data_IF_621774356341
#
_entry.id   IF_621774356341
#
_cell.length_a   1.000
_cell.length_b   1.000
_cell.length_c   1.000
_cell.angle_alpha   90.00
_cell.angle_beta   90.00
_cell.angle_gamma   90.00
#
_symmetry.space_group_name_H-M   'P 1'
#
loop_
_entity.id
_entity.type
_entity.pdbx_description
1 polymer ?
#
# COMPACT_ATOMS: atom_id res chain seq x y z
N UNK A 1 1.50 -10.61 -23.94
CA UNK A 1 1.25 -9.43 -22.41
C UNK A 1 1.58 -10.45 -21.44
N UNK A 2 2.69 -9.82 -20.70
CA UNK A 2 3.31 -10.76 -19.87
C UNK A 2 2.27 -10.50 -18.59
N UNK A 3 2.73 -11.82 -18.16
CA UNK A 3 2.07 -11.72 -16.80
C UNK A 3 2.39 -10.88 -15.37
N UNK A 4 1.48 -9.70 -14.60
CA UNK A 4 1.71 -9.02 -13.56
C UNK A 4 2.58 -9.61 -12.33
N UNK A 5 3.86 -9.17 -11.97
CA UNK A 5 4.23 -10.04 -11.02
C UNK A 5 3.53 -9.56 -9.68
N UNK A 6 3.69 -10.87 -8.98
CA UNK A 6 3.19 -10.65 -7.23
C UNK A 6 4.60 -9.95 -6.37
N UNK A 7 4.43 -8.99 -5.96
CA UNK A 7 4.81 -8.23 -5.52
C UNK A 7 4.89 -8.00 -3.98
N UNK A 8 6.21 -7.65 -2.87
CA UNK A 8 6.14 -7.62 -1.48
C UNK A 8 5.23 -6.15 -0.93
N UNK A 9 5.09 -6.59 0.74
CA UNK A 9 4.74 -5.14 1.33
C UNK A 9 6.12 -3.97 0.70
N UNK A 10 7.39 -4.43 1.16
CA UNK A 10 8.37 -3.78 0.61
C UNK A 10 8.25 -2.80 -0.69
N UNK A 11 8.09 -3.75 -1.91
CA UNK A 11 7.86 -3.19 -3.42
C UNK A 11 6.82 -2.02 -3.41
N UNK A 12 5.45 -2.44 -2.98
CA UNK A 12 4.35 -1.78 -2.74
C UNK A 12 4.49 -0.39 -1.70
N UNK A 13 5.63 -0.33 -1.16
CA UNK A 13 6.01 0.82 0.22
C UNK A 13 6.73 1.37 -1.13
N UNK A 14 7.64 0.88 -1.62
CA UNK A 14 8.31 1.54 -2.42
C UNK A 14 8.03 2.53 -3.91
N UNK A 15 6.83 1.61 -4.30
CA UNK A 15 6.12 1.97 -5.60
C UNK A 15 5.30 3.55 -4.99
N UNK A 16 4.66 3.29 -4.01
CA UNK A 16 3.86 4.39 -3.60
C UNK A 16 4.68 5.33 -2.94
N UNK A 17 6.24 5.33 -2.61
CA UNK A 17 6.97 6.34 -1.72
C UNK A 17 6.36 6.37 -0.36
N UNK A 18 5.89 5.49 0.33
CA UNK A 18 5.39 5.46 1.92
C UNK A 18 5.97 4.05 2.45
N UNK A 19 5.95 4.39 3.78
CA UNK A 19 6.33 3.66 4.91
C UNK A 19 6.26 1.97 4.91
N UNK A 20 6.77 0.60 4.97
CA UNK A 20 6.15 -0.29 5.13
C UNK A 20 5.11 -0.43 6.19
N UNK A 21 5.25 0.49 7.30
CA UNK A 21 3.84 0.07 8.49
C UNK A 21 2.83 0.85 8.11
N UNK A 22 2.57 2.13 7.35
CA UNK A 22 1.59 2.43 6.61
C UNK A 22 1.35 1.57 5.85
N UNK A 23 1.62 0.55 4.98
CA UNK A 23 1.00 -0.50 4.13
C UNK A 23 0.46 -1.45 5.38
N UNK A 24 0.74 -1.83 6.13
CA UNK A 24 0.66 -2.91 6.96
C UNK A 24 -0.83 -2.37 8.03
N UNK A 25 -0.59 -1.19 8.20
CA UNK A 25 -2.04 -0.05 8.24
C UNK A 25 -3.42 -0.16 7.66
N UNK A 26 -2.80 0.03 6.27
CA UNK A 26 -3.70 -0.35 5.16
C UNK A 26 -4.66 -1.56 5.25
N UNK A 27 -3.67 -2.83 5.14
CA UNK A 27 -3.97 -4.12 5.48
C UNK A 27 -4.81 -4.45 6.31
N UNK A 28 -4.48 -3.86 7.74
CA UNK A 28 -5.29 -4.13 8.86
C UNK A 28 -6.67 -3.46 8.80
N UNK A 29 -6.83 -1.61 8.31
CA UNK A 29 -7.70 -1.00 9.19
C UNK A 29 -8.32 -0.22 7.61
N UNK A 30 -7.84 -0.45 6.26
CA UNK A 30 -8.38 0.21 5.42
C UNK A 30 -8.85 -1.06 3.97
N UNK A 31 -8.62 -2.55 4.46
CA UNK A 31 -8.70 -3.64 3.32
C UNK A 31 -7.80 -3.39 2.26
N UNK A 32 -6.95 -2.96 2.13
CA UNK A 32 -5.53 -3.27 0.98
C UNK A 32 -5.85 -3.90 0.50
N UNK A 33 -5.65 -4.33 -1.04
CA UNK A 33 -6.08 -5.57 -1.78
C UNK A 33 -4.54 -6.67 -1.51
N UNK A 34 -4.99 -7.29 -0.50
CA UNK A 34 -3.38 -7.71 0.09
C UNK A 34 -3.85 -9.95 0.12
N UNK A 35 -3.09 -10.43 -0.59
CA UNK A 35 -3.33 -11.78 -0.68
C UNK A 35 -2.41 -12.24 0.29
N UNK A 36 -3.24 -13.58 1.00
CA UNK A 36 -1.88 -14.47 1.55
C UNK A 36 -1.72 -15.39 1.02
N UNK A 37 -0.29 -15.34 0.54
CA UNK A 37 0.73 -16.98 -0.47
C UNK A 37 1.15 -17.60 1.04
N UNK A 38 1.24 -18.09 1.69
CA UNK A 38 1.62 -18.67 3.13
C UNK A 38 1.66 -17.87 4.24
N UNK A 39 3.10 -17.43 4.46
CA UNK A 39 3.43 -17.02 5.41
C UNK A 39 3.68 -15.44 5.05
N UNK A 40 3.76 -14.77 3.84
CA UNK A 40 3.57 -13.67 3.13
C UNK A 40 2.69 -13.13 2.59
N UNK A 41 2.45 -11.89 2.87
CA UNK A 41 1.31 -11.07 1.26
C UNK A 41 2.27 -10.57 0.37
N UNK A 42 1.34 -10.78 -0.38
CA UNK A 42 1.78 -10.47 -1.52
C UNK A 42 0.63 -9.79 -2.49
N UNK A 43 0.94 -9.13 -3.08
CA UNK A 43 0.12 -8.24 -3.84
C UNK A 43 0.26 -7.66 -5.62
N UNK A 44 -0.66 -7.25 -6.36
CA UNK A 44 -0.70 -6.55 -7.67
C UNK A 44 -0.52 -5.25 -7.75
N UNK A 45 -0.22 -4.83 -8.07
CA UNK A 45 0.10 -3.18 -8.26
C UNK A 45 -0.55 -2.55 -8.83
N UNK A 46 -1.39 -3.29 -9.61
CA UNK A 46 -2.55 -2.79 -10.49
C UNK A 46 -3.76 -2.71 -9.27
N UNK A 47 -4.00 -3.58 -8.84
CA UNK A 47 -4.85 -3.46 -7.69
C UNK A 47 -4.32 -2.52 -6.73
N UNK A 48 -3.17 -2.09 -6.29
CA UNK A 48 -2.84 -1.34 -5.01
C UNK A 48 -3.31 -0.14 -5.84
N UNK A 49 -3.03 0.71 -7.09
CA UNK A 49 -2.84 1.89 -7.64
C UNK A 49 -4.12 1.92 -8.08
N UNK A 50 -5.46 1.03 -8.54
CA UNK A 50 -7.13 1.26 -8.51
C UNK A 50 -7.33 1.65 -6.79
N UNK A 51 -6.91 0.90 -5.81
CA UNK A 51 -7.48 1.18 -4.60
C UNK A 51 -7.07 2.52 -4.29
N UNK A 52 -5.75 3.08 -4.42
CA UNK A 52 -4.92 4.76 -4.45
C UNK A 52 -6.44 5.64 -4.71
N UNK A 53 -6.31 4.96 -6.13
CA UNK A 53 -7.08 5.82 -7.16
C UNK A 53 -8.64 6.14 -6.60
N UNK A 54 -9.14 5.06 -5.96
CA UNK A 54 -10.02 5.07 -5.40
C UNK A 54 -10.53 6.25 -4.00
N UNK A 55 -9.14 6.72 -3.46
CA UNK A 55 -9.26 7.49 -2.45
C UNK A 55 -9.18 7.18 -1.50
N UNK A 56 -8.30 5.58 -1.37
CA UNK A 56 -8.50 5.05 0.39
C UNK A 56 -7.42 5.01 0.90
N UNK A 57 -6.52 5.78 0.09
CA UNK A 57 -4.75 6.02 0.90
C UNK A 57 -4.79 7.38 1.74
N UNK A 58 -5.74 8.33 0.97
CA UNK A 58 -5.79 9.68 1.64
C UNK A 58 -6.13 10.13 2.69
N UNK A 59 -6.84 8.78 3.76
CA UNK A 59 -7.14 9.47 5.07
C UNK A 59 -6.50 9.41 6.26
N UNK A 60 -5.27 9.56 5.62
CA UNK A 60 -3.72 9.39 7.30
C UNK A 60 -2.76 10.19 7.05
N UNK A 61 -2.66 10.66 6.15
CA UNK A 61 -1.01 11.26 5.89
C UNK A 61 -1.20 12.69 5.85
N UNK A 62 -2.50 13.50 6.39
CA UNK A 62 -2.54 15.05 5.94
C UNK A 62 -2.11 15.41 7.59
N UNK A 63 -1.20 15.00 8.34
CA UNK A 63 -0.73 15.20 9.70
C UNK A 63 1.01 15.26 9.87
N UNK A 64 1.36 15.64 9.10
CA UNK A 64 3.16 15.88 8.68
C UNK A 64 3.18 16.82 7.92
N UNK A 65 1.93 18.17 7.46
CA UNK A 65 3.16 19.14 7.55
C UNK A 65 2.67 20.34 8.81
N UNK A 66 4.14 20.90 9.17
CA UNK A 66 4.10 22.19 9.87
C UNK A 66 4.27 21.45 11.63
N UNK A 67 5.53 21.89 11.89
CA UNK A 67 6.31 21.62 12.90
C UNK A 67 7.80 21.99 13.05
N UNK A 68 8.51 22.72 11.73
CA UNK A 68 9.99 23.40 12.14
C UNK A 68 9.51 24.82 12.57
N UNK A 69 9.09 25.16 13.73
CA UNK A 69 9.87 26.49 14.42
C UNK A 69 10.47 26.08 15.66
#
# INVERSE_FOLDING_TARGET
MSPEPWVTVEDVAKHLGVTKDSVYRWIEGRHLPAHRLGRLWKFKLSEVDEWVRAGSADTMEERKSGGDR
#
